data_IF_973218578088
#
_entry.id   IF_973218578088
#
_cell.length_a   1.000
_cell.length_b   1.000
_cell.length_c   1.000
_cell.angle_alpha   90.00
_cell.angle_beta   90.00
_cell.angle_gamma   90.00
#
_symmetry.space_group_name_H-M   'P 1'
#
loop_
_entity.id
_entity.type
_entity.pdbx_description
1 polymer ?
#
# COMPACT_ATOMS: atom_id res chain seq x y z
N UNK A 1 -0.35 5.54 8.83
CA UNK A 1 0.67 5.69 8.55
C UNK A 1 1.70 4.68 7.74
N UNK A 2 1.59 5.31 6.47
CA UNK A 2 2.61 3.53 5.79
C UNK A 2 4.08 5.05 5.42
N UNK A 3 4.76 4.13 6.06
CA UNK A 3 6.40 4.69 5.38
C UNK A 3 6.38 4.06 3.89
N UNK A 4 6.29 5.10 3.41
CA UNK A 4 6.85 5.03 1.77
C UNK A 4 8.36 5.57 1.27
N UNK A 5 9.11 4.69 1.01
CA UNK A 5 10.17 5.69 0.83
C UNK A 5 9.83 5.95 -1.14
N UNK A 6 9.98 7.26 -1.41
CA UNK A 6 9.65 7.34 -3.06
C UNK A 6 10.96 7.15 -3.49
N UNK A 7 11.29 6.08 -4.44
CA UNK A 7 12.18 6.06 -5.05
C UNK A 7 11.92 6.64 -6.90
N UNK A 8 12.52 7.34 -7.31
CA UNK A 8 12.18 7.78 -9.03
C UNK A 8 12.54 7.33 -9.86
N UNK A 9 11.83 6.29 -10.21
CA UNK A 9 12.26 5.37 -11.66
C UNK A 9 12.71 6.52 -12.64
N UNK A 10 14.02 6.72 -12.79
CA UNK A 10 14.07 7.76 -13.67
C UNK A 10 13.72 7.63 -15.32
N UNK A 11 13.84 5.96 -15.57
CA UNK A 11 13.24 5.97 -17.18
C UNK A 11 11.65 5.60 -17.64
N UNK A 12 11.07 5.89 -16.18
CA UNK A 12 9.43 5.95 -16.28
C UNK A 12 8.78 7.26 -16.19
N UNK A 13 9.43 8.13 -15.13
CA UNK A 13 8.89 9.42 -14.21
C UNK A 13 7.98 8.63 -13.27
N UNK A 14 7.70 7.51 -13.37
CA UNK A 14 6.53 6.96 -12.00
C UNK A 14 7.57 7.24 -10.95
N UNK A 15 7.03 7.59 -9.96
CA UNK A 15 7.34 7.72 -8.43
C UNK A 15 6.83 6.10 -8.02
N UNK A 16 7.75 5.69 -7.84
CA UNK A 16 7.96 4.21 -7.16
C UNK A 16 7.67 4.24 -5.57
N UNK A 17 6.36 3.69 -4.94
CA UNK A 17 6.57 4.15 -3.26
C UNK A 17 6.80 2.24 -2.85
N UNK A 18 7.91 2.19 -2.15
CA UNK A 18 8.43 0.88 -1.21
C UNK A 18 7.77 1.04 -0.35
N UNK A 19 7.02 -0.05 0.07
CA UNK A 19 7.19 -0.54 2.01
C UNK A 19 7.79 -0.74 2.96
N UNK A 20 9.00 -0.16 3.51
CA UNK A 20 10.06 -0.47 4.23
C UNK A 20 9.52 -1.08 5.23
N UNK A 21 11.21 -1.51 6.16
CA UNK A 21 10.64 -1.67 7.35
C UNK A 21 10.42 -0.66 8.44
N UNK A 22 9.85 -0.86 9.43
CA UNK A 22 9.99 0.35 10.36
C UNK A 22 10.80 0.01 11.33
N UNK A 23 11.91 0.45 11.09
CA UNK A 23 13.22 0.61 12.21
C UNK A 23 12.97 1.52 13.56
N UNK A 24 12.12 1.69 13.97
CA UNK A 24 11.30 2.19 15.32
C UNK A 24 11.41 1.83 16.23
N UNK A 25 12.45 2.62 17.01
CA UNK A 25 12.81 2.18 18.45
C UNK A 25 11.64 3.23 18.75
N UNK A 26 10.88 2.51 20.26
CA UNK A 26 9.42 2.80 20.86
C UNK A 26 8.07 2.37 20.40
N UNK A 27 7.29 2.65 20.82
CA UNK A 27 5.48 2.69 20.72
C UNK A 27 5.37 2.54 19.62
N UNK A 28 6.04 2.00 18.84
CA UNK A 28 5.31 1.95 17.07
C UNK A 28 6.11 1.13 16.28
N UNK A 29 6.48 0.14 17.33
CA UNK A 29 7.38 -1.26 16.95
C UNK A 29 6.34 -2.28 16.08
N UNK A 30 4.96 -1.86 16.54
CA UNK A 30 3.73 -2.87 15.56
C UNK A 30 3.31 -2.13 14.32
N UNK A 31 3.99 -0.68 13.47
CA UNK A 31 2.98 -0.37 12.95
C UNK A 31 3.10 -1.65 11.29
N UNK A 32 1.73 -2.13 11.24
CA UNK A 32 1.36 -3.14 9.95
C UNK A 32 1.08 -2.25 8.64
N UNK A 33 1.74 -2.03 7.69
CA UNK A 33 1.59 -1.32 6.83
C UNK A 33 0.23 -1.66 5.83
N UNK A 34 -0.89 -0.97 5.71
CA UNK A 34 -2.02 -1.68 4.73
C UNK A 34 -2.79 -0.15 3.75
N UNK A 35 -3.19 -1.04 3.27
CA UNK A 35 -4.46 -0.02 2.41
C UNK A 35 -5.54 -0.56 2.75
N UNK A 36 -6.08 0.93 2.94
CA UNK A 36 -7.61 0.50 3.17
C UNK A 36 -8.56 1.52 1.89
N UNK A 37 -9.66 1.24 1.14
CA UNK A 37 -10.19 1.63 -0.12
C UNK A 37 -11.40 2.05 0.87
N UNK A 38 -11.71 3.29 0.68
CA UNK A 38 -12.66 4.11 1.23
C UNK A 38 -13.58 5.14 -0.37
N UNK A 39 -14.88 5.07 0.51
CA UNK A 39 -15.99 5.96 0.11
C UNK A 39 -15.31 7.34 -0.26
N UNK A 40 -16.08 8.30 -1.10
CA UNK A 40 -16.26 9.19 -1.06
C UNK A 40 -16.41 10.04 0.33
N UNK A 41 -16.86 9.63 0.96
CA UNK A 41 -16.94 10.25 2.76
C UNK A 41 -16.13 9.70 3.75
N UNK A 42 -15.27 8.77 2.54
CA UNK A 42 -13.71 8.68 3.80
C UNK A 42 -14.46 7.06 4.76
N UNK A 43 -15.40 6.28 4.64
CA UNK A 43 -16.06 5.62 5.11
C UNK A 43 -15.30 4.00 4.18
N UNK A 44 -15.08 2.94 5.43
CA UNK A 44 -14.21 1.61 4.85
C UNK A 44 -15.52 1.39 3.84
N UNK A 45 -15.42 0.64 2.17
CA UNK A 45 -15.46 -0.09 1.79
C UNK A 45 -15.70 -1.21 2.08
N UNK A 46 -17.03 -2.11 2.05
CA UNK A 46 -16.90 -3.40 2.20
C UNK A 46 -17.42 -4.04 1.29
N UNK A 47 -16.63 -4.93 1.00
CA UNK A 47 -16.06 -5.78 0.10
C UNK A 47 -17.60 -6.46 -0.44
N UNK A 48 -18.12 -7.77 -1.23
CA UNK A 48 -19.54 -8.41 -1.48
C UNK A 48 -19.22 -9.32 -0.89
N UNK A 49 -18.12 -10.17 0.09
CA UNK A 49 -17.73 -11.31 0.87
C UNK A 49 -18.41 -10.85 2.36
N UNK A 50 -18.59 -9.18 2.60
CA UNK A 50 -18.68 -8.82 4.03
C UNK A 50 -17.65 -8.27 4.75
N UNK A 51 -16.23 -8.35 3.99
CA UNK A 51 -15.07 -7.99 4.36
C UNK A 51 -14.66 -6.52 4.43
N UNK A 52 -14.16 -5.74 5.07
CA UNK A 52 -13.56 -4.64 4.54
C UNK A 52 -12.49 -4.81 3.48
N UNK A 53 -12.29 -3.61 2.91
CA UNK A 53 -11.46 -3.01 1.62
C UNK A 53 -10.35 -3.29 2.71
N UNK A 54 -9.69 -3.81 3.33
CA UNK A 54 -8.47 -3.76 3.61
C UNK A 54 -7.38 -4.90 3.32
N UNK A 55 -6.10 -4.70 2.66
CA UNK A 55 -4.99 -5.34 2.51
C UNK A 55 -3.99 -5.27 3.02
N UNK A 56 -3.37 -5.79 3.53
CA UNK A 56 -2.10 -5.74 4.75
C UNK A 56 -0.72 -6.08 3.83
N UNK A 57 0.37 -5.41 3.41
CA UNK A 57 1.25 -5.34 2.83
C UNK A 57 2.46 -5.41 3.74
N UNK A 58 3.26 -6.68 3.00
CA UNK A 58 4.66 -7.10 3.55
C UNK A 58 5.81 -6.32 3.28
N UNK A 59 6.48 -5.82 4.24
CA UNK A 59 8.07 -5.09 3.65
C UNK A 59 8.20 -5.55 2.39
N UNK A 60 8.93 -4.57 1.74
CA UNK A 60 9.31 -4.90 0.23
C UNK A 60 8.13 -4.53 -0.67
N UNK A 61 6.60 -4.44 -0.26
CA UNK A 61 6.00 -4.35 -1.29
C UNK A 61 6.00 -2.75 -2.17
N UNK A 62 5.24 -2.83 -3.61
CA UNK A 62 5.72 -1.56 -3.99
C UNK A 62 4.41 -1.26 -4.43
N UNK A 63 3.86 0.03 -4.03
CA UNK A 63 3.09 0.72 -4.48
C UNK A 63 2.69 0.81 -5.69
N UNK A 64 1.28 0.88 -6.27
CA UNK A 64 1.31 1.26 -7.89
C UNK A 64 0.30 2.09 -8.15
N UNK A 65 0.00 2.23 -6.55
CA UNK A 65 -1.12 3.64 -7.12
C UNK A 65 -0.57 4.79 -5.78
N UNK A 66 -1.17 6.22 -5.92
CA UNK A 66 -0.79 7.41 -4.86
C UNK A 66 -1.70 7.01 -3.74
N UNK A 67 -1.58 7.79 -2.68
CA UNK A 67 -2.72 7.70 -1.39
C UNK A 67 -3.81 8.60 -2.04
N UNK A 68 -5.19 8.31 -1.73
CA UNK A 68 -5.74 8.99 -2.42
C UNK A 68 -6.26 8.86 -4.06
N UNK A 69 -5.55 7.74 -4.25
CA UNK A 69 -6.53 8.15 -6.12
C UNK A 69 -7.36 7.12 -6.18
N UNK A 70 -8.38 7.60 -7.31
CA UNK A 70 -9.36 6.52 -7.59
C UNK A 70 -8.71 4.71 -7.95
N UNK A 71 -9.46 4.01 -7.57
CA UNK A 71 -9.51 2.97 -8.15
C UNK A 71 -10.29 2.40 -7.94
N UNK A 72 -10.46 1.22 -9.11
CA UNK A 72 -11.60 0.42 -9.68
C UNK A 72 -11.85 -1.45 -9.30
N UNK A 73 -12.33 -1.94 -9.13
CA UNK A 73 -12.01 -3.70 -9.35
C UNK A 73 -11.56 -4.38 -10.27
N UNK A 74 -10.24 -4.96 -9.82
CA UNK A 74 -9.67 -4.98 -10.72
C UNK A 74 -7.90 -4.20 -11.05
N UNK A 75 -8.11 -2.72 -10.69
CA UNK A 75 -6.99 -2.35 -10.62
C UNK A 75 -5.59 -3.04 -9.38
N UNK A 76 -4.41 -2.61 -10.01
CA UNK A 76 -3.15 -3.48 -9.21
C UNK A 76 -2.82 -2.58 -8.45
N UNK A 77 -3.08 -2.19 -7.20
CA UNK A 77 -2.78 -1.03 -5.95
C UNK A 77 -1.37 -1.24 -5.53
N UNK A 78 -1.01 -2.33 -5.71
CA UNK A 78 0.48 -2.89 -5.11
C UNK A 78 1.17 -4.31 -5.78
N UNK A 79 2.25 -4.67 -5.50
CA UNK A 79 2.91 -5.65 -6.42
C UNK A 79 3.90 -5.93 -5.52
N UNK A 80 3.64 -6.79 -4.84
CA UNK A 80 4.56 -7.71 -3.68
C UNK A 80 5.72 -8.54 -4.90
N UNK A 81 6.74 -8.23 -4.76
CA UNK A 81 8.45 -8.67 -5.33
C UNK A 81 8.22 -10.01 -4.81
N UNK A 82 8.06 -11.26 -5.85
CA UNK A 82 8.98 -12.63 -4.91
C UNK A 82 9.85 -12.80 -5.74
N UNK A 83 10.71 -12.85 -4.66
CA UNK A 83 12.30 -13.71 -5.06
C UNK A 83 12.52 -14.83 -5.37
N UNK A 84 12.43 -15.39 -6.74
CA UNK A 84 12.13 -16.40 -7.52
C UNK A 84 13.99 -17.08 -6.93
N UNK A 85 13.63 -17.97 -5.93
CA UNK A 85 15.22 -18.60 -6.17
C UNK A 85 16.23 -19.04 -7.04
#
# INVERSE_FOLDING_TARGET
>A
MVFLCGSRREATGIISREVIESKQTGKSANLRPRITMRDANGEVLNLSNGNEARYFLPVGAILSVENGAEVKAGDVVARIPREIL
#
